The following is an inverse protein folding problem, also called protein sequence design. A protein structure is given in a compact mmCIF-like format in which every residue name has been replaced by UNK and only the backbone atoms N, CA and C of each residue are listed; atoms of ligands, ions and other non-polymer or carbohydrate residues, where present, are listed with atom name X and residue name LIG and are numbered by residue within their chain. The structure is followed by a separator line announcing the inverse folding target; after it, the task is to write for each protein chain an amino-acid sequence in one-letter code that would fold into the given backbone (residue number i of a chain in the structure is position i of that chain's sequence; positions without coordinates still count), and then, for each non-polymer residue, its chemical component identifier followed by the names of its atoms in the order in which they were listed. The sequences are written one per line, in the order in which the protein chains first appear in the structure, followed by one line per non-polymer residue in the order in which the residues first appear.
data_IF_938132748192
#
_entry.id   IF_938132748192
#
_cell.length_a   1.000
_cell.length_b   1.000
_cell.length_c   1.000
_cell.angle_alpha   90.00
_cell.angle_beta   90.00
_cell.angle_gamma   90.00
#
_symmetry.space_group_name_H-M   'P 1'
#
loop_
_entity.id
_entity.type
_entity.pdbx_description
1 polymer ?
#
# COMPACT_ATOMS: atom_id res chain seq x y z
N UNK A 1 0.41 37.43 -17.29
CA UNK A 1 1.68 36.06 -17.18
C UNK A 1 1.07 35.14 -17.89
N UNK A 2 2.00 34.59 -18.70
CA UNK A 2 1.85 33.39 -20.02
C UNK A 2 1.91 32.40 -18.79
N UNK A 3 0.53 31.15 -18.79
CA UNK A 3 0.71 30.05 -18.24
C UNK A 3 2.20 29.05 -18.58
N UNK A 4 2.43 28.51 -18.27
CA UNK A 4 3.40 27.29 -18.16
C UNK A 4 2.75 26.30 -19.12
N UNK A 5 3.51 26.38 -20.58
CA UNK A 5 3.14 25.38 -21.12
C UNK A 5 3.10 23.98 -21.22
N UNK A 6 2.66 22.84 -21.11
CA UNK A 6 2.27 21.42 -20.57
C UNK A 6 3.65 21.12 -21.60
N UNK A 7 4.53 20.34 -20.91
CA UNK A 7 5.71 19.69 -21.29
C UNK A 7 5.48 18.65 -22.30
N UNK A 8 6.19 18.36 -23.76
CA UNK A 8 5.15 17.43 -24.23
C UNK A 8 5.76 15.64 -23.73
N UNK A 9 4.38 15.16 -24.23
CA UNK A 9 4.07 13.69 -23.49
C UNK A 9 5.63 12.94 -24.41
N UNK A 10 6.21 12.14 -23.44
CA UNK A 10 7.29 11.30 -24.02
C UNK A 10 7.06 10.14 -24.58
N UNK A 11 6.48 10.26 -25.48
CA UNK A 11 6.30 9.27 -26.42
C UNK A 11 7.53 9.04 -27.00
N UNK A 12 8.24 8.19 -25.99
CA UNK A 12 9.45 7.30 -26.83
C UNK A 12 8.83 5.85 -27.46
N UNK A 13 8.77 6.18 -28.55
CA UNK A 13 8.68 5.11 -29.48
C UNK A 13 8.64 5.10 -31.55
N UNK A 14 10.13 4.57 -31.17
CA UNK A 14 10.81 4.33 -32.68
C UNK A 14 9.90 3.47 -33.12
N UNK A 15 9.45 3.17 -34.20
CA UNK A 15 8.85 2.42 -35.13
C UNK A 15 8.01 1.51 -34.69
N UNK A 16 7.06 2.30 -35.26
CA UNK A 16 5.66 1.12 -36.14
C UNK A 16 4.66 0.09 -34.97
N UNK A 17 4.39 0.08 -34.01
CA UNK A 17 3.11 -0.44 -33.25
C UNK A 17 2.79 0.24 -32.23
N UNK A 18 1.92 0.31 -32.08
CA UNK A 18 0.85 1.64 -31.63
C UNK A 18 0.52 1.29 -30.54
N UNK A 19 0.84 0.92 -29.80
CA UNK A 19 0.68 0.73 -28.06
C UNK A 19 2.23 0.46 -26.87
N UNK A 20 1.73 0.08 -26.17
CA UNK A 20 2.62 0.44 -24.67
C UNK A 20 3.65 -0.80 -24.90
N UNK A 21 4.88 -0.34 -24.73
CA UNK A 21 5.73 -1.52 -24.33
C UNK A 21 5.17 -2.59 -23.37
N UNK A 22 5.14 -4.23 -23.67
CA UNK A 22 4.38 -5.05 -23.01
C UNK A 22 5.16 -5.22 -21.26
N UNK A 23 6.23 -5.46 -21.30
CA UNK A 23 7.30 -4.99 -20.07
C UNK A 23 8.41 -3.50 -20.11
N UNK A 24 8.36 -3.07 -18.78
CA UNK A 24 9.05 -1.84 -18.89
C UNK A 24 10.10 -1.87 -17.89
N UNK A 25 11.32 -1.38 -17.34
CA UNK A 25 11.73 -0.70 -16.07
C UNK A 25 11.76 0.76 -16.30
N UNK A 26 11.16 1.20 -15.16
CA UNK A 26 11.33 2.75 -15.30
C UNK A 26 11.96 2.95 -13.51
N UNK A 27 13.03 4.03 -13.97
CA UNK A 27 13.46 4.83 -12.86
C UNK A 27 12.36 5.50 -12.58
N UNK A 28 12.11 6.26 -11.60
CA UNK A 28 10.82 6.81 -11.12
C UNK A 28 11.65 8.33 -10.37
N UNK A 29 11.07 9.15 -10.54
CA UNK A 29 11.82 10.48 -10.18
C UNK A 29 11.24 10.30 -8.35
N UNK A 30 12.07 11.48 -7.95
CA UNK A 30 11.88 11.36 -6.69
C UNK A 30 10.69 13.03 -6.54
N UNK A 31 10.29 12.72 -7.20
CA UNK A 31 8.67 13.71 -7.12
C UNK A 31 8.05 12.90 -7.12
N UNK A 32 6.72 13.35 -6.75
CA UNK A 32 5.11 13.08 -7.28
C UNK A 32 5.08 13.51 -8.67
N UNK A 33 4.60 12.63 -9.10
CA UNK A 33 3.65 13.08 -10.57
C UNK A 33 2.28 12.15 -10.33
N UNK A 34 1.34 12.77 -11.01
CA UNK A 34 -0.09 12.11 -11.36
C UNK A 34 -0.34 12.19 -12.92
N UNK A 35 -0.74 10.83 -12.90
CA UNK A 35 -1.03 10.19 -14.59
C UNK A 35 -2.20 9.38 -14.62
N UNK A 36 -2.66 9.74 -16.19
CA UNK A 36 -4.35 8.64 -16.39
C UNK A 36 -3.86 8.15 -17.49
N UNK A 37 -4.50 6.90 -17.64
CA UNK A 37 -3.78 5.43 -18.53
C UNK A 37 -5.47 4.66 -19.14
N UNK A 38 -5.27 4.73 -20.52
CA UNK A 38 -6.72 4.05 -20.63
C UNK A 38 -6.71 2.29 -20.63
N UNK A 39 -5.18 1.82 -19.59
CA UNK A 39 -5.05 0.50 -20.06
C UNK A 39 -4.85 -0.08 -18.50
N UNK A 40 -5.04 -0.87 -17.78
CA UNK A 40 -4.44 -1.85 -16.04
C UNK A 40 -2.99 -1.76 -16.96
N UNK A 41 -2.30 -1.82 -15.27
CA UNK A 41 -0.96 -1.98 -14.99
C UNK A 41 -0.63 -2.77 -14.33
N UNK A 42 0.21 -3.44 -13.85
CA UNK A 42 1.24 -4.35 -12.80
C UNK A 42 1.85 -3.58 -12.44
N UNK A 43 2.13 -2.87 -11.57
CA UNK A 43 3.49 -2.19 -11.27
C UNK A 43 4.33 -2.93 -10.07
N UNK A 44 6.14 -3.61 -10.24
CA UNK A 44 6.23 -3.81 -9.01
C UNK A 44 7.85 -3.72 -8.91
N UNK A 45 8.21 -3.52 -7.45
CA UNK A 45 9.21 -2.39 -6.86
C UNK A 45 10.14 -3.86 -7.23
N UNK A 46 11.20 -3.34 -7.37
CA UNK A 46 13.00 -3.43 -7.84
C UNK A 46 13.82 -3.53 -6.94
N UNK A 47 13.78 -1.77 -6.40
CA UNK A 47 15.16 -1.20 -6.25
C UNK A 47 14.31 -0.02 -5.15
N UNK A 48 14.95 0.30 -4.07
CA UNK A 48 14.37 1.60 -3.53
C UNK A 48 13.14 1.29 -2.86
N UNK A 49 12.44 2.67 -2.48
CA UNK A 49 10.97 2.57 -1.80
C UNK A 49 10.36 3.79 -2.82
N UNK A 50 9.18 3.56 -3.39
CA UNK A 50 8.08 4.67 -3.88
C UNK A 50 7.00 4.50 -3.17
N UNK A 51 6.14 5.38 -3.29
CA UNK A 51 4.85 5.74 -2.73
C UNK A 51 4.06 5.53 -4.19
N UNK A 52 3.33 4.88 -4.08
CA UNK A 52 1.82 4.41 -5.02
C UNK A 52 0.65 5.13 -4.52
N UNK A 53 -0.09 5.90 -4.68
CA UNK A 53 -1.57 6.19 -4.38
C UNK A 53 -2.61 5.74 -5.66
N UNK A 54 -3.22 4.77 -5.59
CA UNK A 54 -4.09 4.12 -6.42
C UNK A 54 -5.62 4.22 -5.64
N UNK A 55 -6.19 4.64 -6.76
CA UNK A 55 -7.93 5.05 -6.40
C UNK A 55 -7.91 5.49 -4.87
N UNK A 56 -7.47 6.62 -4.77
CA UNK A 56 -7.47 7.54 -3.32
C UNK A 56 -6.40 7.08 -2.29
N UNK A 57 -5.47 5.92 -2.36
CA UNK A 57 -5.19 5.27 -1.12
C UNK A 57 -3.50 4.93 -1.36
N UNK A 58 -2.49 5.64 -0.80
CA UNK A 58 -1.27 6.12 -0.99
C UNK A 58 -0.60 4.44 -0.10
N UNK A 59 0.26 3.87 -0.86
CA UNK A 59 1.06 2.43 -0.19
C UNK A 59 2.64 2.70 -0.70
N UNK A 60 3.73 2.44 0.12
CA UNK A 60 5.16 2.04 0.07
C UNK A 60 5.26 0.70 -1.05
N UNK A 61 6.02 0.76 -1.93
CA UNK A 61 6.54 -0.06 -2.94
C UNK A 61 7.83 -0.19 -2.90
N UNK A 62 7.92 -1.40 -2.11
CA UNK A 62 9.35 -2.01 -2.34
C UNK A 62 10.18 -2.85 -2.81
N UNK A 63 10.99 -3.28 -3.05
CA UNK A 63 11.34 -4.81 -3.65
C UNK A 63 10.41 -6.13 -3.02
N UNK A 64 10.02 -6.50 -4.36
CA UNK A 64 9.17 -7.73 -4.31
C UNK A 64 7.33 -7.36 -3.87
N UNK A 65 7.04 -6.12 -3.73
CA UNK A 65 6.06 -5.33 -3.31
C UNK A 65 5.58 -5.10 -4.55
N UNK A 66 4.44 -4.91 -5.19
CA UNK A 66 3.44 -4.54 -5.97
C UNK A 66 2.18 -3.85 -5.98
N UNK A 67 1.63 -3.37 -6.97
CA UNK A 67 0.27 -3.10 -7.19
C UNK A 67 -0.26 -3.22 -8.42
N UNK A 68 -2.14 -3.46 -8.80
CA UNK A 68 -2.34 -3.18 -9.73
C UNK A 68 -3.12 -1.67 -10.31
N UNK A 69 -2.60 -1.16 -11.04
CA UNK A 69 -3.52 0.09 -11.58
C UNK A 69 -4.59 0.29 -12.46
N UNK A 70 -5.41 0.28 -12.28
CA UNK A 70 -6.41 0.01 -13.41
C UNK A 70 -6.83 1.07 -14.39
N UNK A 71 -7.56 1.01 -15.48
CA UNK A 71 -7.69 1.66 -16.43
C UNK A 71 -8.61 2.83 -16.32
N UNK A 72 -8.73 3.26 -15.00
CA UNK A 72 -10.69 3.60 -14.74
C UNK A 72 -9.69 4.51 -13.24
N UNK A 73 -8.61 4.12 -12.88
CA UNK A 73 -8.08 4.99 -11.50
C UNK A 73 -7.05 6.17 -11.98
N UNK A 74 -7.52 7.27 -11.20
CA UNK A 74 -6.86 8.68 -11.12
C UNK A 74 -5.84 7.76 -10.27
N UNK A 75 -4.09 8.15 -10.34
CA UNK A 75 -2.97 7.62 -9.85
C UNK A 75 -1.99 8.59 -9.66
N UNK A 76 -1.46 8.96 -8.49
CA UNK A 76 -0.17 9.34 -8.21
C UNK A 76 0.77 8.52 -7.44
N UNK A 77 2.18 8.46 -8.24
CA UNK A 77 3.31 8.34 -7.63
C UNK A 77 4.65 9.19 -7.86
N UNK A 78 5.35 8.57 -6.67
CA UNK A 78 6.40 9.65 -6.29
C UNK A 78 7.56 8.56 -5.60
N UNK A 79 9.19 8.94 -5.59
CA UNK A 79 10.11 7.92 -5.18
C UNK A 79 10.22 8.73 -3.77
N UNK A 80 10.48 7.71 -3.02
CA UNK A 80 10.51 8.21 -1.27
C UNK A 80 11.89 8.51 -1.31
N UNK A 81 12.77 9.44 -1.33
CA UNK A 81 14.22 9.77 -0.98
C UNK A 81 14.92 8.65 -1.67
N UNK A 82 15.84 8.55 -2.73
CA UNK A 82 16.23 7.82 -3.32
C UNK A 82 16.18 7.39 -5.03
N UNK A 83 17.16 6.74 -5.46
CA UNK A 83 16.33 6.51 -6.96
C UNK A 83 15.69 4.91 -6.65
N UNK A 84 14.62 4.72 -7.32
CA UNK A 84 13.90 3.45 -6.99
C UNK A 84 13.34 3.17 -8.77
N UNK A 85 13.72 2.05 -8.53
CA UNK A 85 13.29 0.99 -9.98
C UNK A 85 12.21 0.00 -9.65
N UNK A 86 11.66 0.16 -10.89
CA UNK A 86 9.96 -0.57 -11.05
C UNK A 86 10.33 -1.13 -12.04
N UNK A 87 8.97 -2.27 -11.89
CA UNK A 87 8.44 -3.20 -13.40
C UNK A 87 7.45 -2.63 -13.78
N UNK A 88 7.15 -2.26 -14.90
CA UNK A 88 5.77 -1.79 -14.82
C UNK A 88 5.87 -2.99 -16.43
N UNK A 89 4.10 -3.74 -16.05
CA UNK A 89 3.56 -4.36 -17.00
C UNK A 89 1.99 -4.00 -17.24
N UNK A 90 2.73 -3.71 -18.84
CA UNK A 90 1.15 -3.49 -19.27
C UNK A 90 0.20 -4.27 -19.77
N UNK A 91 -1.08 -4.43 -19.19
CA UNK A 91 -1.73 -4.99 -19.67
C UNK A 91 -2.75 -5.28 -20.88
N UNK A 92 -2.88 -5.94 -21.85
CA UNK A 92 -3.51 -5.91 -23.10
C UNK A 92 -4.83 -5.19 -23.04
N UNK A 93 -5.00 -4.17 -23.76
CA UNK A 93 -6.75 -3.99 -23.49
C UNK A 93 -7.28 -5.45 -24.22
N UNK A 94 -8.45 -5.73 -23.64
CA UNK A 94 -8.74 -7.06 -23.88
C UNK A 94 -9.76 -6.66 -25.10
N UNK A 95 -9.45 -7.86 -25.92
CA UNK A 95 -10.53 -7.63 -27.19
C UNK A 95 -11.44 -8.58 -26.81
N UNK A 96 -12.97 -8.71 -27.25
CA UNK A 96 -13.76 -8.86 -26.94
C UNK A 96 -14.19 -10.50 -27.22
N UNK A 97 -13.24 -11.15 -27.87
CA UNK A 97 -12.92 -12.09 -28.64
C UNK A 97 -12.30 -13.39 -27.50
N UNK A 98 -11.52 -12.66 -26.12
CA UNK A 98 -11.10 -13.23 -25.34
C UNK A 98 -11.55 -13.41 -23.95
N UNK A 99 -12.31 -14.10 -23.60
CA UNK A 99 -13.14 -13.88 -22.50
C UNK A 99 -12.44 -14.44 -21.16
N UNK A 100 -11.19 -15.61 -21.47
CA UNK A 100 -10.28 -15.52 -20.05
C UNK A 100 -9.54 -14.66 -19.98
N UNK A 101 -8.67 -14.13 -21.05
CA UNK A 101 -8.15 -12.30 -20.78
C UNK A 101 -8.99 -11.42 -19.89
N UNK A 102 -10.60 -11.16 -20.22
CA UNK A 102 -11.42 -10.78 -19.50
C UNK A 102 -11.61 -10.66 -17.96
N UNK A 103 -11.92 -12.47 -17.99
CA UNK A 103 -12.08 -12.91 -17.00
C UNK A 103 -11.02 -12.55 -15.82
N UNK A 104 -9.51 -12.53 -16.27
CA UNK A 104 -8.24 -12.60 -15.82
C UNK A 104 -8.08 -11.25 -15.03
N UNK A 105 -8.17 -9.94 -16.17
CA UNK A 105 -8.72 -8.54 -16.00
C UNK A 105 -9.77 -8.34 -14.39
N UNK A 106 -10.70 -8.91 -14.99
CA UNK A 106 -11.46 -8.02 -14.02
C UNK A 106 -11.03 -9.27 -12.52
N UNK A 107 -10.57 -10.09 -12.62
CA UNK A 107 -10.14 -10.90 -11.08
C UNK A 107 -9.14 -9.64 -10.71
N UNK A 108 -7.99 -9.75 -11.50
CA UNK A 108 -6.86 -8.72 -11.12
C UNK A 108 -7.54 -6.69 -10.41
N UNK A 109 -8.82 -6.67 -11.18
CA UNK A 109 -9.27 -5.26 -10.89
C UNK A 109 -9.81 -5.76 -9.71
N UNK A 110 -10.87 -6.74 -9.15
CA UNK A 110 -11.36 -7.06 -8.02
C UNK A 110 -10.04 -7.85 -6.94
N UNK A 111 -8.89 -8.23 -7.10
CA UNK A 111 -8.16 -8.40 -6.22
C UNK A 111 -7.30 -7.25 -5.68
N UNK A 112 -7.02 -7.32 -4.44
CA UNK A 112 -6.19 -6.71 -3.72
C UNK A 112 -5.25 -5.36 -4.24
N UNK A 113 -5.64 -4.15 -4.36
CA UNK A 113 -4.56 -2.99 -5.01
C UNK A 113 -3.30 -3.05 -4.98
N UNK A 114 -2.57 -3.87 -3.68
CA UNK A 114 -1.45 -4.30 -3.33
C UNK A 114 -1.41 -5.85 -3.47
N UNK A 115 0.47 -6.07 -3.11
CA UNK A 115 0.45 -7.52 -2.86
C UNK A 115 1.88 -7.66 -2.80
N UNK A 116 1.97 -8.88 -1.97
CA UNK A 116 3.45 -9.11 -2.08
C UNK A 116 3.71 -10.22 -2.81
N UNK A 117 4.44 -10.28 -3.32
CA UNK A 117 5.79 -11.46 -4.05
C UNK A 117 6.24 -12.07 -3.56
N UNK A 118 6.25 -13.68 -3.33
CA UNK A 118 7.13 -14.53 -3.00
C UNK A 118 8.95 -14.30 -3.47
N UNK A 119 9.61 -15.38 -2.14
CA UNK A 119 10.89 -14.87 -2.80
C UNK A 119 10.96 -15.79 -3.94
N UNK A 120 10.65 -17.14 -4.56
CA UNK A 120 10.71 -17.51 -5.98
C UNK A 120 10.34 -16.48 -6.97
N UNK A 121 9.24 -16.47 -7.11
CA UNK A 121 9.41 -15.09 -7.79
C UNK A 121 9.92 -14.06 -7.88
N UNK A 122 9.92 -13.42 -6.80
CA UNK A 122 11.15 -12.56 -6.75
C UNK A 122 12.56 -12.97 -7.40
N UNK A 123 13.16 -13.81 -7.34
CA UNK A 123 14.02 -14.49 -7.55
C UNK A 123 13.72 -14.49 -9.44
N UNK A 124 13.12 -15.27 -9.73
CA UNK A 124 12.37 -15.17 -11.65
C UNK A 124 12.83 -13.84 -12.25
N UNK A 125 11.83 -12.80 -11.41
CA UNK A 125 11.46 -11.50 -12.16
C UNK A 125 12.76 -10.96 -11.91
N UNK A 126 13.91 -11.23 -10.96
CA UNK A 126 15.20 -10.49 -11.10
C UNK A 126 16.23 -10.81 -12.43
N UNK A 127 15.48 -12.51 -13.10
CA UNK A 127 16.76 -13.06 -13.75
C UNK A 127 15.95 -12.30 -14.86
N UNK A 128 14.62 -12.03 -15.30
CA UNK A 128 14.04 -11.52 -16.64
C UNK A 128 14.04 -10.30 -16.42
N UNK A 129 14.47 -9.06 -15.88
CA UNK A 129 14.86 -7.73 -15.86
C UNK A 129 16.63 -7.89 -16.14
N UNK A 130 16.91 -8.62 -15.36
CA UNK A 130 18.65 -8.47 -16.16
C UNK A 130 18.50 -9.00 -17.38
N UNK A 131 17.98 -9.83 -18.17
CA UNK A 131 17.69 -10.16 -19.59
C UNK A 131 17.29 -8.73 -20.27
N UNK A 132 16.12 -8.27 -19.90
CA UNK A 132 15.28 -7.07 -20.42
C UNK A 132 16.45 -6.02 -20.11
N UNK A 133 17.35 -6.07 -19.37
CA UNK A 133 18.12 -4.85 -19.37
C UNK A 133 19.68 -4.95 -20.37
N UNK A 134 19.60 -6.17 -20.63
CA UNK A 134 20.61 -6.77 -21.42
C UNK A 134 20.25 -6.45 -22.83
N UNK A 135 19.01 -7.10 -23.15
CA UNK A 135 18.71 -6.48 -24.59
C UNK A 135 17.33 -5.60 -24.74
N UNK A 136 17.62 -4.00 -24.04
CA UNK A 136 16.30 -3.67 -24.05
C UNK A 136 15.68 -2.94 -24.95
N UNK A 137 15.97 -3.31 -26.56
CA UNK A 137 15.19 -3.30 -27.98
C UNK A 137 14.30 -4.30 -28.11
N UNK A 138 14.40 -5.58 -27.57
CA UNK A 138 13.31 -6.85 -28.01
C UNK A 138 12.37 -7.35 -27.18
N UNK A 139 11.41 -6.07 -28.51
CA UNK A 139 10.18 -6.61 -28.03
C UNK A 139 9.63 -8.13 -27.70
N UNK A 140 10.25 -8.84 -28.60
CA UNK A 140 9.25 -10.10 -28.15
C UNK A 140 9.88 -10.54 -26.65
N UNK A 141 11.58 -10.56 -26.46
CA UNK A 141 11.54 -10.71 -24.58
C UNK A 141 10.57 -9.98 -23.90
N UNK A 142 10.62 -8.72 -24.03
CA UNK A 142 9.47 -7.86 -23.38
C UNK A 142 8.20 -8.31 -23.24
N UNK A 143 7.58 -8.80 -24.11
CA UNK A 143 6.30 -9.80 -24.44
C UNK A 143 6.47 -10.36 -23.43
N UNK A 144 7.40 -11.88 -23.41
CA UNK A 144 7.10 -12.96 -23.23
C UNK A 144 7.61 -12.90 -21.77
N UNK A 145 8.53 -11.98 -21.29
CA UNK A 145 8.61 -11.50 -19.50
C UNK A 145 7.07 -11.51 -19.19
N UNK A 146 6.09 -10.27 -19.92
CA UNK A 146 5.34 -9.92 -19.20
C UNK A 146 4.32 -11.34 -19.32
N UNK A 147 3.88 -11.98 -20.16
CA UNK A 147 2.65 -12.72 -20.19
C UNK A 147 3.51 -13.85 -18.93
N UNK A 148 4.54 -13.90 -18.61
CA UNK A 148 5.13 -15.00 -18.10
C UNK A 148 4.93 -14.42 -16.13
N UNK A 149 5.07 -13.16 -15.79
CA UNK A 149 4.67 -12.50 -14.70
C UNK A 149 3.13 -12.72 -14.81
N UNK A 150 2.31 -12.09 -15.76
CA UNK A 150 0.94 -11.92 -15.70
C UNK A 150 0.50 -13.61 -14.83
N UNK A 151 1.35 -14.80 -15.47
CA UNK A 151 0.68 -16.37 -15.88
C UNK A 151 0.86 -16.51 -14.15
N UNK A 152 2.17 -15.92 -13.88
CA UNK A 152 2.84 -16.32 -12.18
C UNK A 152 1.89 -15.80 -11.48
N UNK A 153 1.52 -14.55 -11.26
CA UNK A 153 0.83 -13.56 -10.80
C UNK A 153 -0.84 -14.12 -10.62
N UNK A 154 -1.42 -14.75 -11.80
CA UNK A 154 -2.84 -15.53 -11.55
C UNK A 154 -2.63 -16.21 -10.74
N UNK A 155 -1.71 -17.34 -10.64
CA UNK A 155 -1.70 -18.18 -10.11
C UNK A 155 -1.56 -18.59 -8.66
N UNK A 156 -0.43 -17.24 -8.87
CA UNK A 156 -0.37 -16.84 -6.91
C UNK A 156 -1.73 -16.00 -6.58
N UNK A 157 -1.94 -15.37 -7.39
CA UNK A 157 -3.47 -14.33 -6.50
C UNK A 157 -4.55 -15.64 -6.42
N UNK A 158 -4.97 -16.66 -7.50
CA UNK A 158 -6.20 -17.65 -7.46
C UNK A 158 -5.39 -18.67 -5.89
N UNK A 159 -4.11 -18.78 -5.86
CA UNK A 159 -3.99 -19.24 -4.48
C UNK A 159 -3.33 -18.90 -2.89
N UNK A 160 -3.80 -17.48 -3.32
CA UNK A 160 -3.51 -16.02 -2.28
C UNK A 160 -5.26 -16.10 -2.00
N UNK A 161 -6.06 -15.65 -2.70
CA UNK A 161 -7.28 -16.28 -2.67
C UNK A 161 -7.96 -17.13 -1.43
N UNK A 162 -7.28 -18.64 -1.71
CA UNK A 162 -7.70 -19.93 -1.22
C UNK A 162 -6.54 -19.54 0.15
N UNK A 163 -5.19 -19.34 0.50
CA UNK A 163 -5.07 -18.84 1.84
C UNK A 163 -5.40 -17.80 2.62
N UNK A 164 -5.83 -16.53 2.13
CA UNK A 164 -6.60 -15.52 2.96
C UNK A 164 -7.50 -16.03 3.15
N UNK A 165 -8.45 -17.38 2.67
CA UNK A 165 -9.22 -17.56 3.94
C UNK A 165 -9.16 -18.52 5.11
N UNK A 166 -7.90 -18.98 5.38
CA UNK A 166 -6.81 -19.24 6.35
C UNK A 166 -6.07 -18.60 6.98
N UNK A 167 -5.77 -17.29 6.62
CA UNK A 167 -4.66 -16.83 6.82
C UNK A 167 -4.71 -15.58 7.17
N UNK A 168 -5.28 -15.49 9.02
CA UNK A 168 -5.44 -14.39 10.18
C UNK A 168 -4.19 -13.59 9.74
N UNK A 169 -3.75 -11.78 8.90
CA UNK A 169 -3.12 -11.47 9.01
C UNK A 169 -2.04 -11.41 10.51
N UNK A 170 -0.52 -11.01 9.91
CA UNK A 170 0.41 -10.73 10.85
C UNK A 170 0.00 -9.63 11.90
N UNK A 171 -0.93 -10.35 13.25
CA UNK A 171 -1.25 -9.37 14.11
C UNK A 171 0.46 -8.40 14.56
N UNK A 172 1.84 -9.25 15.02
CA UNK A 172 2.94 -8.57 15.01
C UNK A 172 3.41 -7.16 14.49
N UNK A 173 3.08 -7.74 13.26
CA UNK A 173 3.57 -6.37 11.69
C UNK A 173 2.60 -5.56 12.16
N UNK A 174 1.25 -5.50 12.47
CA UNK A 174 0.29 -4.74 12.10
C UNK A 174 1.00 -4.04 13.79
N UNK A 175 0.46 -4.59 14.63
CA UNK A 175 1.14 -3.83 15.85
C UNK A 175 2.88 -2.99 16.23
N UNK A 176 3.62 -3.39 15.63
CA UNK A 176 4.46 -2.66 15.47
C UNK A 176 3.74 -1.67 14.67
N UNK A 177 3.59 -1.51 13.08
CA UNK A 177 3.27 -0.39 12.84
C UNK A 177 2.45 0.64 13.55
N UNK A 178 1.23 0.19 14.19
CA UNK A 178 0.71 1.29 15.06
C UNK A 178 1.16 1.66 15.95
N UNK A 179 2.38 1.17 16.57
CA UNK A 179 3.23 1.68 17.91
C UNK A 179 3.98 2.83 17.11
N UNK A 180 4.10 2.25 15.96
CA UNK A 180 5.44 3.58 14.98
C UNK A 180 4.67 4.97 15.14
N UNK A 181 3.40 4.28 14.85
CA UNK A 181 2.33 5.47 13.91
C UNK A 181 1.39 6.32 14.98
N UNK A 182 1.68 6.07 16.38
CA UNK A 182 0.61 5.95 17.10
C UNK A 182 0.13 7.76 17.21
N UNK A 183 1.42 8.37 17.30
CA UNK A 183 1.54 10.12 17.45
C UNK A 183 0.85 10.37 16.07
N UNK A 184 0.52 9.97 15.07
CA UNK A 184 -0.05 10.35 14.02
C UNK A 184 -1.34 10.00 13.63
N UNK A 185 -2.44 10.67 13.27
CA UNK A 185 -3.69 10.29 12.33
C UNK A 185 -3.40 8.66 11.31
N UNK A 186 -3.62 7.94 12.05
CA UNK A 186 -3.51 6.74 11.47
C UNK A 186 -5.19 5.85 10.82
N UNK A 187 -4.89 5.74 9.46
CA UNK A 187 -6.48 5.54 8.74
C UNK A 187 -6.66 3.88 8.26
N UNK A 188 -7.64 3.16 8.47
CA UNK A 188 -7.87 1.57 8.11
C UNK A 188 -7.20 1.12 6.80
N UNK A 189 -7.54 2.55 5.86
CA UNK A 189 -6.32 2.39 4.49
C UNK A 189 -4.69 1.76 5.07
N UNK A 190 -4.51 2.62 5.98
CA UNK A 190 -3.00 2.23 5.83
C UNK A 190 -2.41 1.08 6.91
N UNK A 191 -3.44 0.88 7.61
CA UNK A 191 -3.63 -0.32 8.45
C UNK A 191 -4.07 -1.67 7.65
N UNK A 192 -4.75 -1.55 6.82
CA UNK A 192 -4.59 -2.84 5.88
C UNK A 192 -3.59 -2.63 4.34
N UNK A 193 -3.42 -1.63 4.38
CA UNK A 193 -2.17 -1.99 3.46
C UNK A 193 -0.72 -2.29 4.23
N UNK A 194 -0.28 -1.87 5.64
CA UNK A 194 0.46 -2.84 6.41
C UNK A 194 0.72 -4.55 6.80
N UNK A 195 -0.67 -4.92 5.71
CA UNK A 195 -0.72 -6.37 5.78
C UNK A 195 -1.15 -6.95 4.84
N UNK A 196 -0.66 -5.97 3.28
CA UNK A 196 -1.81 -6.25 2.21
C UNK A 196 -2.60 -6.75 1.88
N UNK A 197 -3.54 -6.12 2.75
CA UNK A 197 -5.44 -6.32 2.59
C UNK A 197 -5.94 -5.41 2.19
N UNK A 198 -6.92 -5.04 1.57
CA UNK A 198 -8.32 -4.28 0.90
C UNK A 198 -8.90 -3.76 2.17
N UNK A 199 -9.30 -2.50 2.43
CA UNK A 199 -9.99 -2.04 3.73
C UNK A 199 -10.82 -2.68 3.89
N UNK A 200 -11.56 -3.24 3.02
CA UNK A 200 -13.01 -3.85 3.51
C UNK A 200 -13.01 -5.58 3.93
N UNK A 201 -11.87 -5.67 3.07
CA UNK A 201 -11.05 -7.50 3.90
C UNK A 201 -10.69 -7.43 5.24
N UNK A 202 -9.90 -6.29 5.32
CA UNK A 202 -8.90 -5.91 6.37
C UNK A 202 -10.31 -5.56 7.63
N UNK A 203 -11.20 -4.81 7.63
CA UNK A 203 -12.08 -4.74 8.45
C UNK A 203 -13.02 -5.68 9.14
N UNK A 204 -13.45 -6.92 7.94
CA UNK A 204 -14.30 -8.18 7.96
C UNK A 204 -13.18 -8.98 9.09
N UNK A 205 -12.13 -8.99 7.89
CA UNK A 205 -11.10 -10.29 9.18
C UNK A 205 -11.00 -9.65 10.49
N UNK A 206 -10.34 -8.55 10.49
CA UNK A 206 -9.45 -8.03 12.12
C UNK A 206 -10.86 -8.36 12.78
N UNK A 207 -12.27 -7.68 12.11
CA UNK A 207 -13.23 -7.82 13.53
C UNK A 207 -13.81 -9.24 13.63
N UNK A 208 -13.60 -9.75 12.71
CA UNK A 208 -13.90 -11.67 13.14
C UNK A 208 -12.71 -12.27 13.78
N UNK A 209 -11.43 -11.54 13.57
CA UNK A 209 -10.28 -12.07 14.47
C UNK A 209 -10.30 -11.74 15.95
N UNK A 210 -10.19 -9.94 15.93
CA UNK A 210 -10.50 -9.62 17.05
C UNK A 210 -11.55 -9.46 17.95
N UNK A 211 -12.35 -9.79 17.57
CA UNK A 211 -13.84 -9.17 18.10
C UNK A 211 -13.94 -7.62 18.08
N UNK A 212 -13.87 -6.85 17.77
CA UNK A 212 -13.35 -5.48 17.95
C UNK A 212 -12.87 -4.16 16.31
N UNK A 213 -13.41 -3.31 16.10
CA UNK A 213 -13.18 -2.92 15.24
C UNK A 213 -11.36 -2.51 14.65
N UNK A 214 -10.91 -2.26 14.19
CA UNK A 214 -9.34 -1.57 13.95
C UNK A 214 -9.74 -0.24 14.88
N UNK A 215 -10.28 0.54 14.22
CA UNK A 215 -10.37 1.75 15.05
C UNK A 215 -10.63 1.81 16.64
N UNK A 216 -11.52 0.38 17.18
CA UNK A 216 -11.44 0.68 18.40
C UNK A 216 -10.28 -0.13 18.59
N UNK A 217 -9.78 -0.83 18.28
CA UNK A 217 -7.99 -1.51 18.55
C UNK A 217 -6.92 -0.07 18.76
N UNK A 218 -7.13 0.32 17.96
CA UNK A 218 -6.04 1.83 18.05
C UNK A 218 -6.48 2.95 18.73
N UNK A 219 -7.40 2.67 19.21
CA UNK A 219 -7.97 3.35 20.19
C UNK A 219 -7.50 3.07 21.49
N UNK A 220 -7.46 2.02 21.84
CA UNK A 220 -7.11 0.90 22.94
C UNK A 220 -5.66 1.47 23.00
N UNK A 221 -4.41 1.22 22.59
CA UNK A 221 -3.33 1.42 21.93
C UNK A 221 -2.93 2.71 22.35
N UNK A 222 -3.84 3.20 21.65
CA UNK A 222 -3.52 5.16 22.32
C UNK A 222 -3.57 5.38 23.66
N UNK A 223 -5.20 4.46 24.57
CA UNK A 223 -4.93 4.75 26.08
C UNK A 223 -3.98 4.05 27.16
N UNK A 224 -3.56 2.79 26.56
CA UNK A 224 -2.28 2.32 27.09
C UNK A 224 -0.82 2.88 27.00
N UNK A 225 -0.99 3.61 25.88
CA UNK A 225 0.37 4.76 25.38
C UNK A 225 0.17 6.43 26.68
N UNK A 226 -0.77 6.57 26.43
CA UNK A 226 -1.53 7.83 27.38
C UNK A 226 -1.36 7.25 28.99
N UNK A 227 -1.30 6.13 29.58
CA UNK A 227 -1.62 5.31 31.02
C UNK A 227 0.39 5.68 31.30
N UNK A 228 1.34 4.98 30.23
CA UNK A 228 2.35 5.16 30.37
C UNK A 228 2.87 6.29 30.62
N UNK A 229 2.51 7.83 29.53
CA UNK A 229 2.76 8.50 29.41
C UNK A 229 2.31 9.39 31.09
N UNK A 230 1.11 9.26 31.24
CA UNK A 230 0.48 9.58 33.05
C UNK A 230 1.65 9.19 33.84
N UNK A 231 1.42 8.05 34.09
CA UNK A 231 3.08 7.41 35.13
C UNK A 231 4.26 7.85 35.52
N UNK A 232 4.72 8.34 33.84
CA UNK A 232 6.22 9.18 33.84
C UNK A 232 6.43 10.61 34.74
N UNK A 233 4.96 10.67 35.06
CA UNK A 233 5.12 11.99 36.11
C UNK A 233 5.35 13.54 35.09
N UNK A 234 5.69 13.62 34.20
CA UNK A 234 6.78 14.89 33.88
C UNK A 234 5.71 15.72 32.94
N UNK A 235 4.40 15.39 32.52
CA UNK A 235 3.28 16.28 31.07
C UNK A 235 2.19 16.64 31.79
N UNK A 236 1.73 17.90 30.87
CA UNK A 236 0.24 17.79 31.34
C UNK A 236 -0.65 16.73 30.52
N UNK A 237 -1.80 16.86 31.03
CA UNK A 237 -3.32 16.12 30.01
C UNK A 237 -3.23 16.67 28.81
N UNK A 238 -2.61 17.63 28.32
CA UNK A 238 -2.44 18.36 27.18
C UNK A 238 -1.87 17.60 25.99
N UNK A 239 -0.33 17.84 26.51
CA UNK A 239 0.80 17.01 26.11
C UNK A 239 0.52 15.28 26.19
N UNK A 240 0.02 15.25 26.90
CA UNK A 240 -0.04 13.24 26.82
C UNK A 240 -1.27 13.19 25.65
N UNK A 241 -2.24 13.65 25.53
CA UNK A 241 -3.33 13.49 24.72
C UNK A 241 -2.56 13.71 23.09
N UNK A 242 -1.35 14.61 22.86
CA UNK A 242 -0.71 14.90 21.69
C UNK A 242 0.08 13.94 21.31
N UNK A 243 0.65 13.55 22.54
CA UNK A 243 1.43 12.28 22.64
C UNK A 243 1.47 11.21 22.32
N UNK A 244 0.10 11.13 22.59
CA UNK A 244 -1.11 9.27 22.43
C UNK A 244 -1.66 9.83 21.59
N UNK A 245 -1.74 10.93 19.96
CA UNK A 245 -1.92 11.20 19.30
C UNK A 245 -3.54 11.03 18.57
N UNK A 246 -4.29 12.05 19.98
CA UNK A 246 -5.56 12.16 20.11
C UNK A 246 -5.34 13.79 19.37
N UNK A 247 -6.52 13.99 18.38
CA UNK A 247 -6.73 15.39 18.30
C UNK A 247 -6.88 16.24 19.33
N UNK A 248 -7.37 16.45 20.19
CA UNK A 248 -7.58 17.09 21.35
C UNK A 248 -7.46 16.28 22.45
N UNK A 249 -7.42 17.50 23.97
CA UNK A 249 -7.78 16.73 25.65
C UNK A 249 -8.86 16.42 25.52
N UNK A 250 -10.03 17.01 24.73
CA UNK A 250 -11.55 16.99 25.03
C UNK A 250 -11.89 15.69 24.79
N UNK A 251 -11.46 14.79 23.05
CA UNK A 251 -11.20 13.84 22.71
C UNK A 251 -10.54 12.63 23.70
N UNK A 252 -9.56 12.82 23.94
CA UNK A 252 -8.53 11.93 24.97
C UNK A 252 -9.62 12.11 26.01
N UNK A 253 -9.84 12.71 26.56
CA UNK A 253 -10.72 12.87 28.32
C UNK A 253 -11.80 12.31 28.26
N UNK A 254 -12.95 12.26 26.73
CA UNK A 254 -13.70 11.24 26.80
C UNK A 254 -13.64 9.83 26.55
N UNK A 255 -12.27 9.78 25.95
CA UNK A 255 -12.26 8.00 25.49
C UNK A 255 -11.49 7.74 26.40
N UNK A 256 -10.55 8.20 27.26
CA UNK A 256 -9.99 7.74 28.59
C UNK A 256 -11.02 7.43 29.47
N UNK A 257 -11.89 8.35 29.88
CA UNK A 257 -13.13 8.14 31.17
C UNK A 257 -13.40 6.96 30.38
N UNK A 258 -14.27 6.73 29.52
CA UNK A 258 -14.91 5.33 28.71
C UNK A 258 -14.47 4.01 28.94
N UNK A 259 -12.90 4.34 28.32
CA UNK A 259 -12.09 2.76 28.53
C UNK A 259 -11.59 2.62 29.89
N UNK A 260 -11.26 3.80 30.84
CA UNK A 260 -10.72 3.59 31.97
C UNK A 260 -11.71 3.61 33.53
N UNK A 261 -12.98 3.72 32.75
CA UNK A 261 -13.82 4.15 34.06
C UNK A 261 -13.95 5.23 35.12
N UNK A 262 -12.88 6.23 34.94
CA UNK A 262 -12.51 7.50 35.54
C UNK A 262 -11.78 8.50 34.77
N UNK A 263 -11.66 9.99 34.88
CA UNK A 263 -10.64 10.49 33.96
C UNK A 263 -9.44 10.51 33.76
N UNK A 264 -8.58 10.98 32.97
CA UNK A 264 -7.40 11.19 32.56
C UNK A 264 -6.88 11.82 34.50
N UNK A 265 -7.58 13.12 34.39
CA UNK A 265 -6.78 13.71 36.27
C UNK A 265 -7.23 13.45 37.43
N UNK A 266 -8.20 12.23 37.29
CA UNK A 266 -8.57 11.69 38.46
C UNK A 266 -7.26 10.02 38.69
N UNK A 267 -7.16 9.79 37.30
CA UNK A 267 -6.19 8.75 37.08
C UNK A 267 -4.34 9.07 37.68
N UNK A 268 -4.35 10.63 36.92
CA UNK A 268 -2.87 11.26 37.13
C UNK A 268 -3.14 11.27 39.02
N UNK A 269 -4.03 11.73 39.31
CA UNK A 269 -3.57 11.89 41.09
C UNK A 269 -3.68 10.85 42.09
N UNK A 270 -4.20 9.47 41.40
CA UNK A 270 -4.29 8.45 41.93
C UNK A 270 -2.96 7.92 42.03
N UNK A 271 -2.19 7.84 40.69
CA UNK A 271 -0.62 7.15 40.51
C UNK A 271 0.16 8.43 41.23
N UNK A 272 0.23 9.89 41.67
CA UNK A 272 1.14 11.29 42.20
C UNK A 272 1.15 10.98 43.15
N UNK A 273 0.05 10.06 44.59
CA UNK A 273 -0.42 9.64 45.51
C UNK A 273 0.26 8.50 45.74
N UNK A 274 0.68 7.78 45.58
CA UNK A 274 1.88 6.61 45.56
C UNK A 274 3.50 6.68 45.25
#
# INVERSE_FOLDING_TARGET
MPKPLPFPNLDLSPLGLTGPRPAEIITLPSHMDCHDHHYSQVVIGLKGQAEFEVCGKGNLIGPGQGCVVTASSDHAFGGVVGQSDILVLNMPVPTDDDPLMLEKINQLESSNVYFQLDAQIQKLIHMLVQEMQASPDDLLLSRACNDTVIALMQRHISAFETSIKDSRFDLEALDRYIEQHLANKISVAQLAGSVFLGESQFHMLFKEQMGITPHQYVLGKRIDRSRRLIEQGNLSLGQVAELAGFSGQSSFTHTFSRLQGMSPSQYKKKISVK
#
